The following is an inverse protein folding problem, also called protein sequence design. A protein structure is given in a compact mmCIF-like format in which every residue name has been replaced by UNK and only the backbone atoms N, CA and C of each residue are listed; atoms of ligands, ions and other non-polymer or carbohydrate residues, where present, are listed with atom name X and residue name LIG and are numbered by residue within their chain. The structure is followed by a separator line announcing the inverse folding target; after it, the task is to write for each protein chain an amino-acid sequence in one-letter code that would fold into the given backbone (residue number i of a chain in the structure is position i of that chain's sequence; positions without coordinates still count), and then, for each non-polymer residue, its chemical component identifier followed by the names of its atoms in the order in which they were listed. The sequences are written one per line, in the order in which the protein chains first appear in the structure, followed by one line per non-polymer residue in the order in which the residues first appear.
data_IF_819682304431
#
_entry.id   IF_819682304431
#
_cell.length_a   1.000
_cell.length_b   1.000
_cell.length_c   1.000
_cell.angle_alpha   90.00
_cell.angle_beta   90.00
_cell.angle_gamma   90.00
#
_symmetry.space_group_name_H-M   'P 1'
#
loop_
_entity.id
_entity.type
_entity.pdbx_description
1 polymer ?
#
# COMPACT_ATOMS: atom_id res chain seq x y z
N UNK A 1 -13.22 3.69 1.12
CA UNK A 1 -12.84 2.49 1.60
C UNK A 1 -12.55 2.39 3.25
N UNK A 2 -13.80 1.55 3.98
CA UNK A 2 -13.47 1.42 5.77
C UNK A 2 -12.58 0.53 6.03
N UNK A 3 -11.44 1.19 6.30
CA UNK A 3 -10.08 0.26 7.62
C UNK A 3 -10.48 -0.63 8.08
N UNK A 4 -11.65 -0.46 8.90
CA UNK A 4 -11.64 -1.33 9.85
C UNK A 4 -12.33 -2.86 9.48
N UNK A 5 -12.39 -3.34 7.91
CA UNK A 5 -12.82 -4.66 7.53
C UNK A 5 -11.41 -5.01 7.74
N UNK A 6 -9.96 -4.51 7.26
CA UNK A 6 -8.80 -5.49 6.72
C UNK A 6 -7.92 -5.58 8.53
N UNK A 7 -8.68 -4.70 9.71
CA UNK A 7 -8.25 -5.16 10.85
C UNK A 7 -8.54 -5.94 11.84
N UNK A 8 -10.36 -6.55 11.53
CA UNK A 8 -10.54 -7.75 11.48
C UNK A 8 -10.05 -8.90 12.16
N UNK A 9 -10.02 -9.96 12.90
CA UNK A 9 -9.17 -11.06 12.95
C UNK A 9 -9.27 -12.00 12.40
N UNK A 10 -10.72 -12.57 11.62
CA UNK A 10 -10.46 -13.22 10.17
C UNK A 10 -9.85 -13.24 9.25
N UNK A 11 -9.31 -11.90 8.90
CA UNK A 11 -8.85 -11.40 7.73
C UNK A 11 -7.06 -11.19 8.33
N UNK A 12 -6.58 -11.02 9.23
CA UNK A 12 -5.31 -11.17 9.85
C UNK A 12 -4.78 -12.76 10.03
N UNK A 13 -5.80 -13.32 10.21
CA UNK A 13 -5.48 -14.92 10.53
C UNK A 13 -4.91 -15.58 8.88
N UNK A 14 -6.27 -15.57 8.32
CA UNK A 14 -6.36 -15.73 6.92
C UNK A 14 -5.03 -15.13 6.34
N UNK A 15 -4.63 -14.01 6.08
CA UNK A 15 -3.18 -13.27 5.82
C UNK A 15 -2.03 -13.80 6.55
N UNK A 16 -2.07 -14.54 7.48
CA UNK A 16 -0.86 -14.84 8.28
C UNK A 16 -0.93 -16.50 8.37
N UNK A 17 -2.21 -17.19 7.89
CA UNK A 17 -1.67 -18.77 7.49
C UNK A 17 -1.21 -18.84 5.89
N UNK A 18 -1.23 -17.65 4.83
CA UNK A 18 -0.89 -17.45 4.07
C UNK A 18 0.46 -17.23 3.53
N UNK A 19 1.21 -16.87 5.09
CA UNK A 19 2.60 -16.89 5.10
C UNK A 19 2.97 -15.70 5.07
N UNK A 20 1.91 -14.67 4.81
CA UNK A 20 2.21 -13.30 4.64
C UNK A 20 1.86 -12.11 5.87
N UNK A 21 2.55 -11.19 5.77
CA UNK A 21 1.85 -10.37 6.76
C UNK A 21 1.92 -8.87 6.06
N UNK A 22 0.89 -8.72 7.40
CA UNK A 22 -0.49 -7.36 7.38
C UNK A 22 0.06 -6.44 7.63
N UNK A 23 -0.08 -5.26 6.65
CA UNK A 23 0.14 -3.66 7.61
C UNK A 23 -1.20 -2.76 7.60
N UNK A 24 -1.09 -2.53 8.52
CA UNK A 24 -2.88 -1.73 8.65
C UNK A 24 -2.97 -0.71 9.10
N UNK A 25 -3.97 0.59 9.83
CA UNK A 25 -3.90 1.27 10.24
C UNK A 25 -5.46 0.51 11.43
N UNK A 26 -4.87 1.07 12.95
CA UNK A 26 -5.80 0.25 13.47
C UNK A 26 -6.76 1.75 13.97
N UNK A 27 -7.79 1.55 14.42
CA UNK A 27 -8.25 2.69 15.19
C UNK A 27 -7.91 3.28 16.20
N UNK A 28 -7.74 4.45 16.81
CA UNK A 28 -7.10 5.49 17.76
C UNK A 28 -7.87 4.58 19.19
N UNK A 29 -9.31 3.92 19.36
CA UNK A 29 -9.67 3.08 20.60
C UNK A 29 -9.63 1.24 20.10
N UNK A 30 -8.47 0.95 19.97
CA UNK A 30 -7.81 -0.22 19.75
C UNK A 30 -7.31 -0.98 20.58
N UNK A 31 -8.32 -1.81 21.56
CA UNK A 31 -7.57 -2.28 22.76
C UNK A 31 -6.15 -3.10 22.34
N UNK A 32 -5.01 -2.47 23.37
CA UNK A 32 -3.87 -3.01 23.23
C UNK A 32 -3.41 -3.16 24.34
N UNK A 33 -2.14 -4.21 24.79
CA UNK A 33 -1.59 -4.64 26.13
C UNK A 33 -0.21 -4.73 25.84
N UNK A 34 0.48 -3.82 27.09
CA UNK A 34 2.25 -3.92 26.75
C UNK A 34 2.43 -5.62 27.59
N UNK A 35 3.75 -5.97 27.06
CA UNK A 35 4.10 -7.01 27.86
C UNK A 35 4.38 -7.16 28.70
N UNK A 36 4.97 -8.19 29.77
CA UNK A 36 5.08 -7.37 31.26
C UNK A 36 6.58 -8.04 30.86
N UNK A 37 7.42 -7.28 31.78
CA UNK A 37 8.73 -6.80 31.60
C UNK A 37 9.35 -7.53 33.19
N UNK A 38 8.42 -7.57 33.91
CA UNK A 38 8.76 -7.61 35.26
C UNK A 38 9.33 -9.17 35.85
N UNK A 39 9.64 -9.29 37.00
CA UNK A 39 10.06 -10.77 37.38
C UNK A 39 8.86 -11.75 37.45
N UNK A 40 8.60 -13.12 37.09
CA UNK A 40 7.75 -13.95 37.28
C UNK A 40 7.48 -13.98 38.77
N UNK A 41 7.03 -14.47 39.11
CA UNK A 41 6.24 -15.21 40.60
C UNK A 41 7.09 -16.84 40.39
N UNK A 42 7.76 -16.67 41.40
CA UNK A 42 7.83 -18.49 42.00
C UNK A 42 6.93 -19.08 42.27
N UNK A 43 6.50 -20.63 42.10
CA UNK A 43 5.56 -21.25 42.15
C UNK A 43 4.67 -21.48 41.33
N UNK A 44 3.38 -22.43 41.67
CA UNK A 44 2.39 -22.14 40.98
C UNK A 44 1.75 -21.35 40.44
N UNK A 45 1.52 -21.10 38.86
CA UNK A 45 0.50 -20.55 38.62
C UNK A 45 0.92 -20.17 36.95
N UNK A 46 0.13 -19.33 36.16
CA UNK A 46 0.38 -19.04 34.82
C UNK A 46 1.29 -18.02 34.88
N UNK A 47 2.26 -17.80 33.92
CA UNK A 47 3.46 -16.12 34.06
C UNK A 47 2.53 -15.58 33.51
N UNK A 48 2.87 -14.37 34.37
CA UNK A 48 2.48 -12.93 33.67
C UNK A 48 2.85 -12.63 32.54
N UNK A 49 1.63 -12.55 31.79
CA UNK A 49 2.30 -12.35 30.11
C UNK A 49 1.88 -10.75 29.70
N UNK A 50 0.92 -10.04 30.57
CA UNK A 50 0.85 -8.40 29.92
C UNK A 50 0.63 -7.66 31.48
N UNK A 51 1.52 -6.55 31.16
CA UNK A 51 1.66 -5.27 32.04
C UNK A 51 0.39 -4.21 32.33
N UNK A 52 -0.72 -4.02 31.35
CA UNK A 52 -1.76 -3.59 31.69
C UNK A 52 -2.10 -3.05 29.72
N UNK A 53 -3.04 -2.06 30.06
CA UNK A 53 -3.84 -1.65 28.86
C UNK A 53 -2.61 -0.40 28.25
N UNK A 54 -2.63 -0.54 26.81
CA UNK A 54 -2.39 1.18 26.45
C UNK A 54 -3.30 2.04 26.02
N UNK A 55 -2.66 3.03 26.81
CA UNK A 55 -2.97 4.81 26.31
C UNK A 55 -2.17 4.91 25.34
N UNK A 56 -3.21 5.51 24.23
CA UNK A 56 -2.63 6.19 22.95
C UNK A 56 -1.93 7.15 23.25
N UNK A 57 -2.31 7.76 24.01
CA UNK A 57 -2.16 9.43 24.23
C UNK A 57 -0.99 9.57 25.35
N UNK A 58 -1.04 8.41 26.40
CA UNK A 58 -0.41 8.40 27.45
C UNK A 58 0.77 7.66 27.21
N UNK A 59 1.90 7.87 26.44
CA UNK A 59 2.75 6.53 26.12
C UNK A 59 3.65 5.86 27.38
N UNK A 60 3.64 4.62 27.81
CA UNK A 60 4.77 4.18 28.91
C UNK A 60 6.24 3.89 28.27
N UNK A 61 6.65 5.01 28.54
CA UNK A 61 8.46 5.00 27.71
C UNK A 61 8.98 3.80 28.25
N UNK A 62 8.98 2.97 29.08
CA UNK A 62 9.67 1.79 29.19
C UNK A 62 9.26 0.65 28.07
N UNK A 63 8.28 1.08 27.35
CA UNK A 63 8.11 0.13 26.23
C UNK A 63 7.97 0.74 24.80
N UNK A 64 7.77 1.88 24.83
CA UNK A 64 8.10 2.46 23.65
C UNK A 64 9.48 3.54 23.25
N UNK A 65 9.79 3.46 21.87
CA UNK A 65 10.91 4.04 21.80
C UNK A 65 10.80 4.82 20.71
N UNK A 66 11.65 6.17 20.37
CA UNK A 66 11.20 7.31 19.46
C UNK A 66 11.44 6.31 18.01
N UNK A 67 10.57 6.57 16.82
CA UNK A 67 11.01 6.30 15.87
C UNK A 67 10.74 7.87 14.73
N UNK A 68 12.23 7.87 13.75
CA UNK A 68 12.07 8.48 13.08
C UNK A 68 11.27 8.64 11.80
N UNK A 69 10.04 8.42 12.03
CA UNK A 69 9.06 9.04 11.04
C UNK A 69 7.94 10.00 11.25
N UNK A 70 6.98 10.62 10.37
CA UNK A 70 6.17 11.62 10.65
C UNK A 70 6.69 12.89 9.80
N UNK A 71 5.48 14.14 9.22
CA UNK A 71 5.62 14.73 8.77
C UNK A 71 6.38 16.08 10.19
N UNK A 72 6.48 17.44 9.82
CA UNK A 72 6.32 18.66 10.58
C UNK A 72 5.76 18.94 11.53
N UNK A 73 6.15 18.73 13.13
CA UNK A 73 4.75 18.87 14.25
C UNK A 73 4.34 17.33 14.40
N UNK A 74 4.95 16.18 13.87
CA UNK A 74 4.84 14.89 14.14
C UNK A 74 5.16 13.88 15.34
N UNK A 75 5.24 13.23 16.22
CA UNK A 75 6.46 13.01 16.89
C UNK A 75 6.16 10.97 16.70
N UNK A 76 6.41 10.41 16.37
CA UNK A 76 6.22 8.53 16.34
C UNK A 76 7.17 8.07 17.53
N UNK A 77 6.20 6.92 18.19
CA UNK A 77 6.98 6.05 18.97
C UNK A 77 6.74 4.81 18.53
N UNK A 78 7.52 3.88 18.28
CA UNK A 78 7.18 1.86 18.11
C UNK A 78 7.20 1.77 19.28
N UNK A 79 6.75 0.54 19.65
CA UNK A 79 6.47 -1.19 20.63
C UNK A 79 6.24 -2.02 19.77
N UNK A 80 6.33 -3.37 20.34
CA UNK A 80 5.89 -4.66 20.14
C UNK A 80 4.60 -4.51 21.35
N UNK A 81 3.09 -5.03 21.19
CA UNK A 81 2.58 -4.49 21.94
C UNK A 81 1.51 -5.66 21.50
N UNK A 82 0.44 -6.41 22.49
CA UNK A 82 -0.45 -7.56 22.06
C UNK A 82 -2.02 -6.63 21.60
N UNK A 83 -2.11 -6.55 20.45
CA UNK A 83 -3.72 -6.00 19.90
C UNK A 83 -4.66 -7.19 20.33
N UNK A 84 -5.31 -6.56 20.55
CA UNK A 84 -6.81 -7.82 21.62
C UNK A 84 -7.73 -8.06 20.00
N UNK A 85 -7.99 -7.53 19.41
CA UNK A 85 -8.88 -7.70 18.56
C UNK A 85 -7.90 -9.02 17.10
N UNK A 86 -6.44 -8.69 16.92
CA UNK A 86 -5.64 -10.01 16.64
C UNK A 86 -5.42 -11.20 17.28
N UNK A 87 -5.83 -10.87 18.21
CA UNK A 87 -5.25 -12.19 19.43
C UNK A 87 -3.92 -12.32 19.38
N UNK A 88 -2.99 -11.48 18.60
CA UNK A 88 -1.24 -11.43 19.04
C UNK A 88 -0.44 -10.51 18.70
N UNK A 89 0.67 -10.83 19.20
CA UNK A 89 1.43 -10.11 19.30
C UNK A 89 2.37 -9.07 17.97
N UNK A 90 2.25 -7.61 17.89
CA UNK A 90 2.28 -6.84 16.50
C UNK A 90 3.31 -5.75 17.00
N UNK A 91 4.00 -5.51 16.29
CA UNK A 91 4.66 -3.76 16.21
C UNK A 91 3.76 -2.87 15.79
N UNK A 92 3.71 -1.88 16.59
CA UNK A 92 2.79 -0.99 16.38
C UNK A 92 3.87 0.10 16.31
N UNK A 93 3.28 1.20 15.74
CA UNK A 93 3.59 2.52 15.56
C UNK A 93 2.91 3.34 15.80
N UNK A 94 3.46 4.62 16.73
CA UNK A 94 2.01 5.31 17.51
C UNK A 94 2.07 6.97 16.81
N UNK A 95 1.99 7.94 16.32
CA UNK A 95 2.08 8.89 15.59
C UNK A 95 1.30 9.92 16.39
N UNK A 96 2.18 10.73 17.02
CA UNK A 96 1.11 11.82 17.89
C UNK A 96 1.36 12.80 16.77
N UNK A 97 0.33 13.77 16.62
CA UNK A 97 0.54 15.00 15.48
C UNK A 97 -0.27 15.92 17.11
N UNK A 98 0.74 17.24 17.08
CA UNK A 98 0.07 18.42 17.93
C UNK A 98 -0.04 19.48 17.46
N UNK A 99 -0.52 20.18 18.51
CA UNK A 99 -1.15 21.73 17.63
C UNK A 99 -0.15 22.74 18.49
N UNK A 100 -0.23 23.54 17.66
CA UNK A 100 0.90 24.82 18.04
C UNK A 100 0.88 24.91 19.25
N UNK A 101 0.15 24.88 20.66
CA UNK A 101 0.31 24.84 21.40
C UNK A 101 0.45 23.52 22.49
N UNK A 102 1.55 22.72 21.96
CA UNK A 102 2.03 21.74 21.77
C UNK A 102 1.09 20.26 22.87
N UNK A 103 -0.16 20.49 22.49
CA UNK A 103 -1.39 19.62 22.72
C UNK A 103 -1.38 18.40 21.37
N UNK A 104 -1.48 16.82 21.95
CA UNK A 104 -2.08 16.01 21.01
C UNK A 104 -3.25 16.14 20.06
N UNK A 105 -3.21 16.78 19.17
CA UNK A 105 -4.26 17.46 18.17
C UNK A 105 -5.11 15.82 17.76
N UNK A 106 -4.42 14.94 17.38
CA UNK A 106 -4.40 13.28 16.66
C UNK A 106 -3.61 12.57 17.01
N UNK A 107 -4.19 11.19 17.08
CA UNK A 107 -3.51 9.97 17.09
C UNK A 107 -3.58 8.93 16.07
N UNK A 108 -2.02 8.35 15.36
CA UNK A 108 -2.75 7.51 13.93
C UNK A 108 -2.46 6.51 14.87
N UNK A 109 -2.48 4.96 14.79
CA UNK A 109 -2.26 3.88 14.86
C UNK A 109 -1.84 3.05 14.09
N UNK A 110 -0.69 2.42 13.71
CA UNK A 110 -0.04 1.66 12.77
C UNK A 110 0.37 0.24 13.21
N UNK A 111 0.22 -0.67 12.31
CA UNK A 111 0.54 -2.12 13.34
C UNK A 111 0.68 -2.60 11.99
N UNK A 112 1.79 -3.55 12.59
CA UNK A 112 2.04 -4.97 11.42
C UNK A 112 2.12 -6.66 12.47
N UNK A 113 1.38 -7.43 11.87
CA UNK A 113 1.91 -8.82 11.99
C UNK A 113 3.47 -9.23 11.84
N UNK A 114 4.27 -8.91 11.47
CA UNK A 114 5.40 -8.79 11.14
C UNK A 114 6.42 -8.25 12.57
N UNK A 115 6.45 -8.50 13.62
CA UNK A 115 6.76 -8.13 14.97
C UNK A 115 8.13 -7.63 14.64
N UNK A 116 9.67 -7.62 13.89
CA UNK A 116 10.80 -7.73 13.98
C UNK A 116 10.80 -6.36 12.64
N UNK A 117 9.67 -6.33 11.98
CA UNK A 117 9.86 -4.31 11.08
C UNK A 117 10.30 -3.29 11.48
N UNK A 118 11.25 -2.78 11.64
CA UNK A 118 11.37 -1.21 12.21
C UNK A 118 10.11 -0.59 11.85
N UNK A 119 10.04 0.64 12.46
CA UNK A 119 9.17 1.38 12.86
C UNK A 119 8.73 2.39 11.58
N UNK A 120 9.92 2.93 10.97
CA UNK A 120 10.19 3.52 10.01
C UNK A 120 9.65 2.50 8.74
N UNK A 121 10.23 1.31 8.56
CA UNK A 121 9.55 0.48 7.30
C UNK A 121 8.00 0.48 7.83
N UNK A 122 7.61 0.28 8.89
CA UNK A 122 6.12 -0.08 8.93
C UNK A 122 5.10 1.06 8.68
N UNK A 123 5.59 2.58 8.70
CA UNK A 123 5.04 3.59 8.69
C UNK A 123 5.30 3.94 6.72
N UNK A 124 6.67 3.48 6.45
CA UNK A 124 6.16 3.73 4.62
C UNK A 124 5.81 3.02 3.85
N UNK A 125 5.65 1.74 4.22
CA UNK A 125 4.81 0.32 3.47
C UNK A 125 3.42 0.78 3.42
N UNK A 126 3.23 1.01 4.69
CA UNK A 126 1.86 2.23 5.19
C UNK A 126 1.19 3.10 4.11
N UNK A 127 2.35 3.96 4.05
CA UNK A 127 2.21 5.09 3.02
C UNK A 127 1.66 4.46 1.52
N UNK A 128 2.20 3.60 1.34
CA UNK A 128 2.39 2.56 0.03
C UNK A 128 0.87 2.15 -0.39
N UNK A 129 0.04 1.98 0.69
CA UNK A 129 -1.23 1.71 0.74
C UNK A 129 -2.00 2.66 -0.57
N UNK A 130 -1.75 4.03 -0.99
CA UNK A 130 -2.33 4.74 -1.62
C UNK A 130 -2.25 4.18 -3.34
N UNK A 131 -1.19 3.09 -3.45
CA UNK A 131 -0.90 2.83 -4.76
C UNK A 131 -1.96 2.13 -5.19
N UNK A 132 -3.28 1.04 -3.78
CA UNK A 132 -3.97 0.27 -4.00
C UNK A 132 -5.08 1.60 -4.62
N UNK A 133 -5.31 2.41 -4.45
CA UNK A 133 -6.46 3.25 -4.62
C UNK A 133 -5.99 3.90 -5.94
N UNK A 134 -5.16 4.09 -6.49
CA UNK A 134 -4.61 4.60 -7.87
C UNK A 134 -4.88 3.58 -8.80
N UNK A 135 -4.54 2.11 -8.63
CA UNK A 135 -4.73 1.10 -9.27
C UNK A 135 -5.98 0.50 -9.73
N UNK A 136 -7.31 0.90 -8.08
CA UNK A 136 -8.37 0.66 -8.67
C UNK A 136 -8.71 1.97 -9.40
N UNK A 137 -9.07 3.02 -9.27
CA UNK A 137 -8.67 3.76 -10.14
C UNK A 137 -8.72 3.88 -11.36
N UNK A 138 -6.91 3.85 -11.67
CA UNK A 138 -7.14 3.41 -12.71
C UNK A 138 -7.58 2.26 -13.83
N UNK A 139 -7.53 1.17 -13.39
CA UNK A 139 -8.09 -0.02 -13.69
C UNK A 139 -9.69 0.29 -14.18
N UNK A 140 -10.50 1.05 -13.61
CA UNK A 140 -11.59 1.25 -13.49
C UNK A 140 -12.01 2.62 -14.47
N UNK A 141 -11.34 3.76 -14.85
CA UNK A 141 -11.05 4.11 -16.26
C UNK A 141 -10.48 3.39 -17.07
N UNK A 142 -9.59 2.59 -16.87
CA UNK A 142 -8.58 2.32 -18.27
C UNK A 142 -9.02 1.13 -18.82
N UNK A 143 -9.14 0.24 -17.86
CA UNK A 143 -9.01 -1.35 -18.53
C UNK A 143 -10.34 -2.13 -17.87
N UNK A 144 -11.37 -1.15 -17.96
CA UNK A 144 -12.88 -1.76 -18.06
C UNK A 144 -13.50 -2.76 -16.54
N UNK A 145 -12.66 -2.07 -15.59
CA UNK A 145 -12.55 -3.43 -14.45
C UNK A 145 -14.21 -3.53 -14.24
N UNK A 146 -15.23 -2.51 -14.24
CA UNK A 146 -16.57 -2.52 -13.94
C UNK A 146 -17.62 -2.27 -15.27
N UNK A 147 -16.70 -2.99 -16.51
CA UNK A 147 -17.73 -3.20 -17.91
C UNK A 147 -17.86 -4.86 -17.60
N UNK A 148 -17.81 -5.35 -16.66
CA UNK A 148 -18.49 -7.20 -16.72
C UNK A 148 -19.69 -7.02 -16.90
N UNK A 149 -20.33 -8.06 -17.84
CA UNK A 149 -21.56 -8.25 -17.38
C UNK A 149 -21.83 -9.61 -17.26
N UNK A 150 -20.55 -10.52 -16.92
CA UNK A 150 -20.61 -11.80 -16.70
C UNK A 150 -21.32 -11.74 -14.87
N UNK A 151 -22.27 -13.13 -14.30
CA UNK A 151 -22.52 -13.08 -12.93
C UNK A 151 -21.73 -14.66 -12.76
N UNK A 152 -21.26 -15.24 -13.53
CA UNK A 152 -19.86 -16.58 -13.37
C UNK A 152 -19.38 -15.51 -12.41
N UNK A 153 -18.99 -16.68 -11.49
CA UNK A 153 -18.08 -15.64 -10.28
C UNK A 153 -16.59 -15.86 -10.88
N UNK A 154 -16.35 -16.92 -11.38
CA UNK A 154 -14.80 -17.77 -12.05
C UNK A 154 -14.86 -16.28 -13.51
N UNK A 155 -16.02 -16.07 -14.04
CA UNK A 155 -15.26 -15.23 -14.98
C UNK A 155 -15.48 -13.76 -14.57
N UNK A 156 -16.16 -13.25 -13.47
CA UNK A 156 -15.82 -12.10 -12.90
C UNK A 156 -14.46 -12.18 -11.51
N UNK A 157 -14.34 -13.21 -11.42
CA UNK A 157 -12.55 -13.64 -11.10
C UNK A 157 -11.58 -13.48 -11.66
N UNK A 158 -11.88 -13.85 -13.27
CA UNK A 158 -10.85 -14.03 -14.20
C UNK A 158 -10.80 -12.06 -15.04
N UNK A 159 -11.71 -11.49 -15.12
CA UNK A 159 -12.35 -10.10 -15.67
C UNK A 159 -11.62 -9.08 -14.51
N UNK A 160 -11.71 -9.37 -13.32
CA UNK A 160 -10.91 -8.25 -12.18
C UNK A 160 -9.69 -9.08 -12.22
N UNK A 161 -8.79 -9.83 -12.48
CA UNK A 161 -7.69 -10.04 -12.46
C UNK A 161 -6.74 -9.68 -13.90
N UNK A 162 -7.41 -9.23 -14.82
CA UNK A 162 -7.35 -9.06 -15.70
C UNK A 162 -7.31 -7.65 -16.09
N UNK A 163 -8.09 -7.32 -15.44
CA UNK A 163 -7.78 -5.80 -15.77
C UNK A 163 -6.61 -5.21 -14.51
N UNK A 164 -6.41 -5.61 -13.26
CA UNK A 164 -5.69 -5.49 -12.20
C UNK A 164 -4.46 -5.65 -12.93
N UNK A 165 -4.05 -6.50 -13.43
CA UNK A 165 -2.96 -7.10 -14.00
C UNK A 165 -2.46 -6.09 -14.98
N UNK A 166 -3.59 -5.82 -15.93
CA UNK A 166 -3.11 -5.40 -17.26
C UNK A 166 -2.18 -3.57 -16.35
N UNK A 167 -2.86 -2.91 -15.25
CA UNK A 167 -2.76 -1.92 -14.86
C UNK A 167 -0.98 -2.16 -14.68
N UNK A 168 -1.23 -3.24 -13.70
CA UNK A 168 0.41 -3.56 -13.05
C UNK A 168 1.42 -3.93 -13.91
N UNK A 169 1.19 -4.37 -15.26
CA UNK A 169 2.02 -4.95 -16.42
C UNK A 169 3.02 -3.51 -16.94
N UNK A 170 1.62 -2.92 -16.82
CA UNK A 170 2.01 -1.26 -17.74
C UNK A 170 2.81 -0.44 -16.84
N UNK A 171 2.60 -0.22 -15.55
CA UNK A 171 3.53 0.45 -14.70
C UNK A 171 4.86 -0.21 -14.53
N UNK A 172 5.01 -1.59 -14.31
CA UNK A 172 6.00 -2.32 -14.64
C UNK A 172 7.07 -1.98 -15.90
N UNK A 173 6.43 -2.06 -16.77
CA UNK A 173 6.86 -1.74 -18.39
C UNK A 173 7.32 -0.37 -18.01
N UNK A 174 6.65 0.85 -17.82
CA UNK A 174 6.78 2.13 -17.73
C UNK A 174 8.18 2.24 -16.89
N UNK A 175 8.46 1.50 -15.49
CA UNK A 175 9.37 1.64 -14.49
C UNK A 175 10.80 0.96 -14.98
N UNK A 176 10.64 -0.15 -16.03
CA UNK A 176 11.86 -0.85 -16.57
C UNK A 176 12.23 -0.45 -17.99
N UNK A 177 11.76 0.64 -18.21
CA UNK A 177 11.89 0.81 -19.79
C UNK A 177 12.76 1.99 -19.76
N UNK A 178 13.01 3.17 -18.27
CA UNK A 178 13.35 4.01 -18.67
C UNK A 178 14.80 4.10 -17.13
N UNK A 179 15.47 4.88 -17.65
CA UNK A 179 16.50 5.06 -16.33
C UNK A 179 16.10 5.97 -15.29
N UNK A 180 16.10 5.88 -13.73
CA UNK A 180 15.82 5.90 -13.00
C UNK A 180 15.13 7.46 -12.65
N UNK A 181 16.40 8.19 -13.13
CA UNK A 181 16.56 9.67 -13.47
C UNK A 181 15.49 10.54 -14.31
N UNK A 182 15.07 9.36 -15.19
CA UNK A 182 14.03 9.54 -16.37
C UNK A 182 12.76 9.34 -16.27
N UNK A 183 12.36 8.46 -15.30
CA UNK A 183 10.86 8.15 -14.66
C UNK A 183 10.31 9.18 -13.98
N UNK A 184 9.51 10.04 -15.34
CA UNK A 184 8.39 10.82 -14.82
C UNK A 184 7.18 9.92 -14.33
N UNK A 185 5.98 10.50 -13.11
CA UNK A 185 5.06 10.78 -13.32
C UNK A 185 4.31 9.41 -13.67
N UNK A 186 3.82 8.36 -13.38
CA UNK A 186 3.07 7.03 -14.47
C UNK A 186 1.76 7.31 -14.22
N UNK A 187 1.25 7.80 -15.53
CA UNK A 187 -0.04 8.17 -16.36
C UNK A 187 -0.70 6.68 -17.15
N UNK A 188 -1.60 5.94 -16.64
CA UNK A 188 -2.42 5.11 -17.47
C UNK A 188 -3.09 5.42 -18.21
N UNK A 189 -3.53 6.81 -18.35
CA UNK A 189 -4.09 7.34 -20.08
C UNK A 189 -2.70 7.46 -21.00
N UNK A 190 -1.80 7.83 -20.32
CA UNK A 190 -0.87 8.27 -21.82
C UNK A 190 -0.42 6.84 -22.15
N UNK A 191 -0.16 5.74 -20.76
CA UNK A 191 -0.09 4.45 -21.50
C UNK A 191 -1.02 4.35 -22.66
N UNK A 192 -2.13 4.01 -22.30
CA UNK A 192 -2.84 3.79 -23.28
C UNK A 192 -3.37 4.24 -24.48
N UNK A 193 -2.62 5.82 -24.47
CA UNK A 193 -2.89 6.82 -25.85
C UNK A 193 -1.66 6.10 -26.92
N UNK A 194 -0.42 6.06 -26.27
CA UNK A 194 0.74 5.62 -26.60
C UNK A 194 0.69 3.81 -27.44
N UNK A 195 -0.47 2.87 -26.63
CA UNK A 195 -0.19 1.62 -27.78
C UNK A 195 -1.52 1.73 -28.74
N UNK A 196 -2.84 2.76 -28.61
CA UNK A 196 -3.37 2.98 -29.42
C UNK A 196 -2.74 3.73 -30.42
N UNK A 197 -2.00 4.50 -30.43
CA UNK A 197 -0.99 5.48 -31.38
C UNK A 197 -0.29 4.29 -32.22
N UNK A 198 0.43 3.17 -31.33
CA UNK A 198 1.51 2.69 -31.99
C UNK A 198 0.37 1.31 -32.97
N UNK A 199 -0.66 0.83 -32.43
CA UNK A 199 -1.48 0.25 -33.12
C UNK A 199 -2.06 0.56 -34.66
N UNK A 200 -2.05 2.34 -34.26
CA UNK A 200 -2.56 2.86 -35.40
C UNK A 200 -1.73 2.78 -36.98
N UNK A 201 0.12 3.23 -35.62
CA UNK A 201 0.99 3.14 -37.01
C UNK A 201 1.72 2.02 -37.61
N UNK A 202 1.53 1.15 -36.92
CA UNK A 202 1.53 -0.07 -37.70
C UNK A 202 0.38 -0.71 -38.48
N UNK A 203 -1.03 -0.64 -38.25
CA UNK A 203 -1.97 -0.51 -39.25
C UNK A 203 -1.71 0.17 -40.60
N UNK A 204 -1.12 1.06 -40.54
CA UNK A 204 -0.88 2.48 -41.56
C UNK A 204 0.05 1.72 -42.38
N UNK A 205 1.35 1.38 -41.50
CA UNK A 205 2.21 1.02 -42.51
C UNK A 205 2.23 -0.44 -43.10
N UNK A 206 1.50 -1.43 -42.83
CA UNK A 206 0.99 -2.33 -43.20
C UNK A 206 0.01 -2.40 -44.02
N UNK A 207 -1.12 -1.34 -44.17
CA UNK A 207 -1.72 -1.10 -45.33
C UNK A 207 -0.90 -0.53 -46.78
N UNK A 208 0.79 0.17 -46.53
CA UNK A 208 0.91 1.05 -47.39
C UNK A 208 2.09 0.03 -47.96
N UNK A 209 2.56 -1.07 -46.70
CA UNK A 209 3.74 -2.11 -47.35
C UNK A 209 4.88 -1.45 -46.82
N UNK A 210 4.95 0.00 -45.76
CA UNK A 210 5.86 0.20 -45.56
C UNK A 210 6.56 -0.69 -44.08
N UNK A 211 7.56 -0.47 -44.20
CA UNK A 211 8.56 -1.55 -43.23
C UNK A 211 8.52 -0.77 -41.61
N UNK A 212 7.62 -1.31 -40.60
CA UNK A 212 7.59 -0.84 -39.03
C UNK A 212 8.94 -0.47 -38.60
N UNK A 213 9.90 -1.55 -38.42
CA UNK A 213 11.66 -1.07 -38.19
C UNK A 213 12.56 -0.04 -38.81
N UNK A 214 12.09 0.53 -39.85
CA UNK A 214 12.79 1.66 -40.44
C UNK A 214 11.79 2.61 -39.92
N UNK A 215 10.89 3.02 -40.13
CA UNK A 215 9.91 4.14 -39.49
C UNK A 215 10.29 4.19 -37.93
N UNK A 216 10.38 3.46 -37.05
CA UNK A 216 10.17 3.82 -35.46
C UNK A 216 11.49 4.47 -35.20
N UNK A 217 12.80 4.01 -36.49
CA UNK A 217 13.95 5.18 -36.05
C UNK A 217 13.97 6.77 -36.88
N UNK A 218 12.40 7.33 -37.25
CA UNK A 218 12.37 8.44 -37.22
C UNK A 218 11.80 9.08 -36.32
N UNK A 219 12.29 10.71 -36.65
CA UNK A 219 12.11 11.36 -35.38
C UNK A 219 10.16 12.01 -35.14
N UNK A 220 9.78 11.79 -36.72
CA UNK A 220 8.64 12.30 -37.25
C UNK A 220 7.53 10.92 -36.24
N UNK A 221 8.09 9.69 -36.36
CA UNK A 221 7.68 8.60 -35.71
C UNK A 221 6.96 8.80 -34.05
N UNK A 222 8.12 9.30 -33.18
CA UNK A 222 8.17 9.48 -31.91
C UNK A 222 7.03 10.23 -31.64
N UNK A 223 6.85 11.44 -32.72
CA UNK A 223 6.11 12.76 -32.42
C UNK A 223 4.41 12.14 -32.21
N UNK A 224 4.49 11.12 -33.20
CA UNK A 224 3.38 10.33 -33.69
C UNK A 224 2.83 9.42 -32.70
N UNK A 225 3.86 9.18 -32.32
CA UNK A 225 3.46 7.44 -30.97
C UNK A 225 2.71 8.39 -29.58
N UNK A 226 3.93 10.07 -29.58
CA UNK A 226 3.16 10.74 -28.21
C UNK A 226 2.33 11.60 -28.35
N UNK A 227 1.58 11.69 -29.67
CA UNK A 227 0.21 12.47 -30.12
C UNK A 227 -0.52 12.15 -28.83
N UNK A 228 -1.04 13.30 -28.28
CA UNK A 228 -2.44 13.32 -27.46
C UNK A 228 -1.98 13.06 -26.00
N UNK A 229 -0.59 12.86 -25.68
CA UNK A 229 -0.53 12.32 -24.42
C UNK A 229 -0.91 13.29 -23.27
N UNK A 230 -0.90 13.57 -22.20
CA UNK A 230 -1.10 14.23 -21.32
C UNK A 230 -0.04 14.80 -20.81
N UNK A 231 0.54 16.03 -21.08
CA UNK A 231 2.04 16.47 -20.59
C UNK A 231 2.10 16.49 -19.07
N UNK A 232 2.63 15.63 -18.41
CA UNK A 232 3.51 16.14 -16.81
C UNK A 232 3.66 16.90 -16.63
#
# INVERSE_FOLDING_TARGET
MCVSYFSRNPFVDKVRQSGLHLITRLRDDAAMRYPYLGPQKEGRGRDKTFAGKVDVRHLDKRHFSPCAVGDEGEKAFEAKLYVNSWKCWAKVVIVHQYNTQGEIKSVKVYASTLTTIPGADLWLYYQARFQSEFLFRDAKQHTGLEHSQSRKTEALDYHFNTALSAVSIAKALHWLSLPAEQRGPFSMADIKTQYFNELMLERFFSAYGLNPHRAKNNPAYKSLYEFGKIAA
#
